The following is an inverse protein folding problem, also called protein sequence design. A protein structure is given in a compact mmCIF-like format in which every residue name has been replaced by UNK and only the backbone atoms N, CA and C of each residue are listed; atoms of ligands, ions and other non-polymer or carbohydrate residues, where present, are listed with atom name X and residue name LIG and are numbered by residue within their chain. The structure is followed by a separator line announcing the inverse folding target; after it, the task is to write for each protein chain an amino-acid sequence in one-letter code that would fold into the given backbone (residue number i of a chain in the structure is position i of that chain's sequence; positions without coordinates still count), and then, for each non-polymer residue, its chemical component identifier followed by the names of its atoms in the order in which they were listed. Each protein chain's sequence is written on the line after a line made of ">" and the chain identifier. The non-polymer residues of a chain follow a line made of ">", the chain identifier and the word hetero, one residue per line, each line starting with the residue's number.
data_IF_066927885920
#
_entry.id   IF_066927885920
#
_cell.length_a   1.000
_cell.length_b   1.000
_cell.length_c   1.000
_cell.angle_alpha   90.00
_cell.angle_beta   90.00
_cell.angle_gamma   90.00
#
_symmetry.space_group_name_H-M   'P 1'
#
loop_
_entity.id
_entity.type
_entity.pdbx_description
1 polymer ?
#
# COMPACT_ATOMS: atom_id res chain seq x y z
N UNK A 1 -20.65 15.01 2.03
CA UNK A 1 -18.92 14.52 2.39
C UNK A 1 -19.45 13.23 1.86
N UNK A 2 -18.33 12.45 0.73
CA UNK A 2 -18.33 11.05 0.39
C UNK A 2 -17.90 10.11 1.25
N UNK A 3 -18.85 9.38 1.34
CA UNK A 3 -18.47 8.04 2.64
C UNK A 3 -16.81 7.69 1.66
N UNK A 4 -16.26 7.91 2.26
CA UNK A 4 -14.39 6.67 2.22
C UNK A 4 -15.10 5.48 2.34
N UNK A 5 -15.35 4.49 1.46
CA UNK A 5 -15.34 2.96 1.80
C UNK A 5 -13.51 2.59 1.59
N UNK A 6 -12.86 2.44 2.10
CA UNK A 6 -11.87 2.30 2.25
C UNK A 6 -11.74 0.91 1.24
N UNK A 7 -12.59 -0.04 1.31
CA UNK A 7 -12.39 -0.76 -0.19
C UNK A 7 -12.20 -0.59 -1.41
N UNK A 8 -12.17 0.80 -2.09
CA UNK A 8 -11.89 1.66 -3.28
C UNK A 8 -10.75 1.37 -3.43
N UNK A 9 -10.08 0.24 -4.97
CA UNK A 9 -9.19 0.20 -5.36
C UNK A 9 -7.84 0.83 -5.27
N UNK A 10 -8.32 2.21 -5.69
CA UNK A 10 -7.14 3.56 -5.77
C UNK A 10 -6.69 3.07 -4.20
N UNK A 11 -7.37 3.48 -3.04
CA UNK A 11 -7.29 3.57 -1.58
C UNK A 11 -6.48 2.81 -1.41
N UNK A 12 -6.73 1.26 -1.52
CA UNK A 12 -6.49 0.19 -1.18
C UNK A 12 -4.84 -0.12 -1.95
N UNK A 13 -4.60 0.60 -3.40
CA UNK A 13 -3.71 0.49 -4.00
C UNK A 13 -2.08 1.61 -3.09
N UNK A 14 -3.00 2.23 -2.67
CA UNK A 14 -2.30 3.66 -1.78
C UNK A 14 -2.08 3.40 -0.48
N UNK A 15 -3.26 2.27 0.36
CA UNK A 15 -2.35 1.93 1.91
C UNK A 15 -1.34 0.67 1.56
N UNK A 16 -1.48 -0.56 0.61
CA UNK A 16 -0.47 -0.98 -0.22
C UNK A 16 0.86 -0.36 0.05
N UNK A 17 1.21 0.67 -0.71
CA UNK A 17 2.20 1.13 -1.22
C UNK A 17 2.83 1.88 0.50
N UNK A 18 1.96 2.70 0.70
CA UNK A 18 2.16 3.39 2.59
C UNK A 18 2.98 2.53 3.20
N UNK A 19 2.29 1.03 3.50
CA UNK A 19 2.70 -0.14 3.90
C UNK A 19 4.10 -0.41 3.83
N UNK A 20 3.64 -0.74 2.65
CA UNK A 20 5.17 -1.08 2.00
C UNK A 20 6.47 0.02 2.28
N UNK A 21 6.59 1.42 1.89
CA UNK A 21 7.65 2.04 1.93
C UNK A 21 7.84 1.98 3.29
N UNK A 22 7.10 2.65 4.47
CA UNK A 22 7.54 2.40 5.83
C UNK A 22 8.18 1.78 6.22
N UNK A 23 7.59 -0.31 6.16
CA UNK A 23 8.00 -0.75 6.12
C UNK A 23 9.70 -1.48 5.95
N UNK A 24 10.33 -1.11 4.53
CA UNK A 24 10.95 -1.14 4.18
C UNK A 24 12.11 -0.10 4.40
N UNK A 25 13.36 -0.65 4.97
CA UNK A 25 14.35 0.88 5.06
C UNK A 25 14.26 1.61 4.35
N UNK A 26 15.01 2.84 4.71
CA UNK A 26 14.59 3.66 3.55
C UNK A 26 16.22 3.67 2.78
N UNK A 27 17.18 3.15 2.82
CA UNK A 27 18.36 3.00 1.80
C UNK A 27 18.11 2.26 0.78
N UNK A 28 17.00 1.23 0.77
CA UNK A 28 16.64 0.41 0.16
C UNK A 28 16.30 0.47 -1.49
N UNK A 29 17.11 0.66 -2.63
CA UNK A 29 16.28 1.48 -3.53
C UNK A 29 15.44 0.90 -4.14
N UNK A 30 14.99 -0.72 -4.01
CA UNK A 30 14.36 -1.59 -4.68
C UNK A 30 13.73 -2.36 -3.74
N UNK A 31 12.48 -2.65 -4.33
CA UNK A 31 11.60 -3.60 -3.10
C UNK A 31 10.20 -4.26 -4.41
N UNK A 32 9.90 -5.32 -3.55
CA UNK A 32 8.68 -6.07 -4.38
C UNK A 32 8.03 -6.45 -3.76
N UNK A 33 6.58 -6.80 -4.23
CA UNK A 33 5.37 -6.96 -3.34
C UNK A 33 4.66 -8.03 -4.40
N UNK A 34 4.89 -9.66 -4.16
CA UNK A 34 4.43 -10.57 -4.26
C UNK A 34 2.79 -10.61 -4.01
N UNK A 35 1.91 -10.75 -4.72
CA UNK A 35 0.23 -10.55 -4.26
C UNK A 35 -1.15 -10.58 -5.21
N UNK A 36 -2.24 -10.54 -4.85
CA UNK A 36 -3.13 -11.12 -6.27
C UNK A 36 -3.31 -9.68 -6.56
N UNK A 37 -4.05 -9.90 -8.36
CA UNK A 37 -4.63 -8.42 -9.09
C UNK A 37 -5.79 -8.12 -7.86
N UNK A 38 -6.00 -7.08 -7.22
CA UNK A 38 -7.20 -6.28 -7.07
C UNK A 38 -8.55 -6.35 -8.03
N UNK A 39 -8.13 -6.17 -9.05
CA UNK A 39 -9.56 -6.17 -10.26
C UNK A 39 -9.75 -7.72 -10.24
N UNK A 40 -8.67 -8.69 -10.20
CA UNK A 40 -8.87 -10.30 -10.56
C UNK A 40 -7.87 -10.68 -9.33
N UNK A 41 -8.43 -11.32 -8.83
CA UNK A 41 -7.66 -12.36 -7.26
C UNK A 41 -7.29 -13.70 -8.23
N UNK A 42 -7.74 -14.03 -9.13
CA UNK A 42 -7.65 -15.18 -9.62
C UNK A 42 -5.95 -15.11 -9.73
N UNK A 43 -5.45 -13.79 -10.35
CA UNK A 43 -4.19 -13.80 -10.98
C UNK A 43 -3.31 -13.23 -9.28
N UNK A 44 -1.92 -13.88 -9.74
CA UNK A 44 -1.37 -13.08 -8.96
C UNK A 44 -0.24 -12.36 -10.18
N UNK A 45 0.05 -11.99 -9.06
CA UNK A 45 0.91 -10.47 -10.03
C UNK A 45 2.15 -9.83 -9.02
N UNK A 46 3.44 -9.86 -9.18
CA UNK A 46 4.24 -8.76 -8.58
C UNK A 46 4.93 -7.63 -9.03
N UNK A 47 5.05 -6.74 -8.37
CA UNK A 47 5.01 -4.87 -8.09
C UNK A 47 6.65 -4.75 -7.74
N UNK A 48 7.32 -4.38 -8.95
CA UNK A 48 8.72 -4.02 -8.63
C UNK A 48 8.22 -2.54 -8.52
N UNK A 49 9.16 -1.88 -7.70
CA UNK A 49 9.25 -0.90 -6.86
C UNK A 49 10.61 -0.68 -7.18
N UNK A 50 11.04 0.51 -7.81
CA UNK A 50 12.16 0.96 -8.36
C UNK A 50 12.36 2.52 -7.88
N UNK A 51 13.12 2.85 -7.01
CA UNK A 51 13.03 4.17 -5.82
C UNK A 51 13.94 4.96 -7.11
N UNK A 52 13.58 6.04 -7.76
CA UNK A 52 13.95 7.29 -8.91
C UNK A 52 14.95 8.31 -7.89
N UNK A 53 15.75 8.99 -8.94
CA UNK A 53 16.43 10.56 -8.22
C UNK A 53 15.66 11.30 -7.67
N UNK A 54 14.53 11.44 -8.73
CA UNK A 54 13.36 12.44 -7.73
C UNK A 54 12.57 12.08 -7.13
N UNK A 55 13.13 11.35 -6.15
CA UNK A 55 12.17 10.66 -5.46
C UNK A 55 10.98 9.66 -5.61
N UNK A 56 10.45 9.90 -6.48
CA UNK A 56 9.47 8.58 -7.12
C UNK A 56 9.87 7.56 -6.89
N UNK A 57 8.60 6.50 -6.95
CA UNK A 57 8.58 5.23 -7.10
C UNK A 57 8.44 4.69 -8.19
N UNK A 58 9.34 4.18 -9.31
CA UNK A 58 8.66 2.89 -10.34
C UNK A 58 8.41 2.25 -9.79
N UNK A 59 7.16 1.88 -10.19
CA UNK A 59 6.20 0.47 -10.30
C UNK A 59 6.29 -0.23 -11.13
N UNK A 60 6.85 -1.22 -11.81
CA UNK A 60 6.92 -2.20 -12.58
C UNK A 60 5.53 -3.35 -12.50
N UNK A 61 4.62 -3.57 -12.97
CA UNK A 61 4.05 -4.76 -12.93
C UNK A 61 4.56 -6.00 -13.58
N UNK A 62 4.43 -6.97 -13.38
CA UNK A 62 4.98 -8.42 -14.13
C UNK A 62 4.18 -8.65 -15.04
N UNK A 63 2.88 -8.72 -15.22
CA UNK A 63 1.48 -8.54 -15.71
C UNK A 63 2.22 -7.32 -17.00
N UNK A 64 2.26 -6.74 -16.66
CA UNK A 64 2.48 -5.48 -17.92
C UNK A 64 4.05 -4.32 -17.72
N UNK A 65 4.65 -5.25 -18.04
CA UNK A 65 6.25 -4.62 -17.87
C UNK A 65 6.62 -3.06 -18.66
N UNK A 66 5.77 -2.92 -19.37
CA UNK A 66 5.86 -2.07 -20.47
C UNK A 66 4.84 -0.67 -19.67
N UNK A 67 4.42 -0.72 -18.92
CA UNK A 67 3.35 0.49 -18.51
C UNK A 67 3.80 0.74 -16.91
N UNK A 68 4.48 1.37 -16.75
CA UNK A 68 5.31 2.01 -15.54
C UNK A 68 4.50 2.61 -15.07
N UNK A 69 3.67 2.54 -13.62
CA UNK A 69 3.28 3.75 -12.88
C UNK A 69 4.57 4.47 -12.19
N UNK A 70 4.44 5.70 -11.73
CA UNK A 70 5.05 6.02 -10.64
C UNK A 70 4.86 6.79 -9.34
N UNK A 71 4.66 6.11 -8.23
CA UNK A 71 4.20 6.87 -6.92
C UNK A 71 5.00 7.25 -5.82
N UNK A 72 4.08 8.44 -5.27
CA UNK A 72 4.81 9.63 -4.23
C UNK A 72 4.09 9.71 -3.37
N UNK A 73 4.35 10.24 -1.93
CA UNK A 73 3.57 10.56 -1.21
C UNK A 73 4.36 12.21 -0.87
N UNK A 74 3.65 13.28 -0.74
CA UNK A 74 4.37 14.13 -0.01
C UNK A 74 4.64 14.10 1.44
N UNK A 75 4.93 15.33 1.70
CA UNK A 75 5.42 15.44 3.60
C UNK A 75 3.86 15.43 4.10
N UNK A 76 2.55 16.21 3.41
CA UNK A 76 1.17 16.21 4.06
C UNK A 76 0.38 14.73 3.95
N UNK A 77 1.45 13.80 3.69
CA UNK A 77 0.68 12.49 2.64
C UNK A 77 -0.79 12.17 1.86
N UNK A 78 -0.55 13.58 1.21
CA UNK A 78 -1.02 12.91 -1.04
C UNK A 78 -0.66 12.09 -1.45
N UNK A 79 -1.39 11.19 -1.75
CA UNK A 79 -0.25 10.15 -2.62
C UNK A 79 -1.21 10.98 -4.16
N UNK A 80 0.44 11.13 -5.03
CA UNK A 80 0.19 11.05 -6.49
C UNK A 80 0.59 9.25 -7.27
N UNK A 81 0.14 9.58 -8.15
CA UNK A 81 -0.07 8.33 -8.92
C UNK A 81 0.01 9.15 -10.52
N UNK A 82 1.15 8.54 -11.11
CA UNK A 82 1.33 9.27 -12.71
C UNK A 82 1.85 8.07 -13.03
N UNK A 83 0.57 7.81 -14.42
CA UNK A 83 0.70 7.32 -15.85
C UNK A 83 1.82 7.09 -16.63
N UNK A 84 2.56 6.24 -16.69
CA UNK A 84 3.77 6.13 -17.71
C UNK A 84 3.56 6.86 -19.33
N UNK A 85 2.48 5.93 -19.57
CA UNK A 85 2.17 5.83 -20.86
C UNK A 85 1.19 7.30 -21.37
N UNK A 86 0.13 7.42 -20.51
CA UNK A 86 -0.72 8.68 -20.82
C UNK A 86 -0.51 9.85 -20.17
N UNK A 87 0.29 9.85 -19.28
CA UNK A 87 0.70 11.15 -18.26
C UNK A 87 -0.25 11.59 -17.60
N UNK A 88 -1.59 10.52 -17.54
CA UNK A 88 -2.35 11.18 -16.61
C UNK A 88 -2.00 10.53 -14.95
N UNK A 89 -2.23 12.41 -14.32
CA UNK A 89 -1.83 11.69 -13.04
C UNK A 89 -3.26 12.27 -11.92
N UNK A 90 -3.15 10.99 -11.00
CA UNK A 90 -4.46 11.07 -10.35
C UNK A 90 -3.27 12.08 -8.76
N UNK A 91 -4.22 12.20 -8.00
CA UNK A 91 -4.15 12.86 -6.42
C UNK A 91 -4.90 12.33 -5.72
N UNK A 92 -4.70 11.43 -4.48
CA UNK A 92 -5.73 11.29 -3.60
C UNK A 92 -4.69 11.81 -2.26
N UNK A 93 -5.37 12.61 -1.38
CA UNK A 93 -4.88 12.97 0.10
C UNK A 93 -5.49 12.15 1.15
N UNK A 94 -4.80 11.33 1.16
CA UNK A 94 -4.60 10.24 2.21
C UNK A 94 -4.44 10.46 3.81
N UNK A 95 -4.35 11.50 3.94
CA UNK A 95 -4.32 11.94 5.52
C UNK A 95 -5.73 12.98 5.98
N UNK A 96 -6.44 13.23 4.96
CA UNK A 96 -7.90 13.84 4.97
C UNK A 96 -8.88 12.27 4.69
N UNK A 97 -8.51 11.42 4.63
CA UNK A 97 -9.23 10.29 4.12
C UNK A 97 -9.05 9.35 5.18
N UNK A 98 -8.14 9.20 5.38
CA UNK A 98 -7.81 7.93 6.79
C UNK A 98 -7.27 8.37 7.86
N UNK A 99 -7.39 7.27 8.89
CA UNK A 99 -6.79 7.48 10.22
C UNK A 99 -5.68 6.31 10.09
N UNK A 100 -4.50 6.41 10.02
CA UNK A 100 -3.47 5.19 10.26
C UNK A 100 -2.85 4.79 12.04
N UNK A 101 -3.10 4.02 12.45
CA UNK A 101 -2.18 3.61 13.79
C UNK A 101 -1.77 2.41 13.80
N UNK A 102 -0.31 2.82 14.26
CA UNK A 102 0.79 1.43 14.49
C UNK A 102 0.72 1.12 16.09
N UNK A 103 0.57 0.02 15.75
CA UNK A 103 0.93 -0.47 17.26
C UNK A 103 2.77 -0.12 17.91
N UNK A 104 2.99 0.35 17.26
CA UNK A 104 4.75 0.74 17.40
C UNK A 104 5.38 1.77 17.00
N UNK A 105 6.09 2.74 17.60
CA UNK A 105 6.76 3.92 17.01
C UNK A 105 7.97 3.44 16.32
N UNK A 106 8.78 2.39 16.05
CA UNK A 106 9.16 1.88 14.69
C UNK A 106 9.11 1.29 13.76
N UNK A 107 8.55 1.50 12.61
CA UNK A 107 8.30 0.74 11.73
C UNK A 107 9.35 -0.97 11.64
N UNK A 108 10.39 -0.96 11.46
CA UNK A 108 10.97 -2.71 11.85
C UNK A 108 10.17 -3.31 12.79
N UNK A 109 9.60 -2.33 13.42
CA UNK A 109 8.63 -3.16 15.31
C UNK A 109 7.61 -3.57 15.00
N UNK A 110 7.03 -2.69 13.91
CA UNK A 110 5.40 -2.77 14.27
C UNK A 110 5.11 -4.16 13.13
N UNK A 111 3.95 -4.95 13.95
CA UNK A 111 3.44 -6.25 13.97
C UNK A 111 2.18 -5.84 13.29
N UNK A 112 1.43 -4.93 13.73
CA UNK A 112 -0.09 -4.51 13.67
C UNK A 112 -0.33 -2.69 13.28
N UNK A 113 -0.80 -2.81 12.04
CA UNK A 113 -1.23 -1.32 11.20
C UNK A 113 -2.49 -1.42 11.74
N UNK A 114 -3.86 -0.29 12.12
CA UNK A 114 -4.82 -0.32 12.22
C UNK A 114 -5.10 0.71 11.40
N UNK A 115 -5.90 0.80 10.50
CA UNK A 115 -6.35 1.88 9.29
C UNK A 115 -7.94 2.20 9.44
N UNK A 116 -8.49 3.39 9.82
CA UNK A 116 -10.10 3.64 9.80
C UNK A 116 -10.42 4.72 9.40
N UNK A 117 -11.63 5.48 8.68
CA UNK A 117 -11.86 6.73 7.78
C UNK A 117 -11.63 7.42 8.94
N UNK A 118 -11.99 8.70 8.23
CA UNK A 118 -11.55 10.24 8.77
C UNK A 118 -13.08 11.10 9.52
N UNK A 119 -14.58 10.04 8.47
CA UNK A 119 -15.98 10.06 9.16
C UNK A 119 -15.61 10.16 10.05
N UNK A 120 -16.87 10.75 10.74
CA UNK A 120 -17.44 10.53 12.59
C UNK A 120 -18.14 9.77 12.35
N UNK A 121 -19.10 9.39 11.54
CA UNK A 121 -19.93 7.97 11.69
C UNK A 121 -19.27 6.74 11.18
N UNK A 122 -18.24 6.73 10.61
CA UNK A 122 -17.38 4.97 10.35
C UNK A 122 -17.07 4.42 11.29
N UNK A 123 -17.90 3.15 11.71
CA UNK A 123 -17.45 2.22 12.29
C UNK A 123 -16.03 1.48 11.44
N UNK A 124 -16.05 1.88 10.22
CA UNK A 124 -14.93 0.77 9.60
C UNK A 124 -13.40 0.88 9.99
N UNK A 125 -13.04 -0.14 10.08
CA UNK A 125 -11.77 0.08 10.49
C UNK A 125 -11.10 -1.66 10.10
N UNK A 126 -10.03 -1.72 9.33
CA UNK A 126 -9.11 -2.40 8.85
C UNK A 126 -7.57 -2.31 9.43
N UNK A 127 -7.65 -3.81 10.03
CA UNK A 127 -6.20 -4.00 10.92
C UNK A 127 -5.28 -4.72 9.48
N UNK A 128 -3.84 -4.40 9.96
CA UNK A 128 -3.13 -5.37 9.03
C UNK A 128 -2.40 -6.20 10.19
N UNK A 129 -1.64 -6.95 9.75
CA UNK A 129 -0.60 -8.03 10.64
C UNK A 129 0.35 -7.83 9.58
N UNK A 130 1.45 -7.08 10.36
CA UNK A 130 3.03 -7.65 10.04
C UNK A 130 3.86 -8.54 10.78
N UNK A 131 4.37 -9.38 9.83
CA UNK A 131 4.93 -10.22 10.07
C UNK A 131 6.13 -10.80 9.65
N UNK A 132 7.61 -10.84 10.25
CA UNK A 132 9.07 -11.10 9.94
C UNK A 132 9.12 -12.67 9.25
N UNK A 133 9.57 -12.85 8.07
CA UNK A 133 9.45 -13.65 7.66
C UNK A 133 11.23 -14.33 7.47
N UNK A 134 11.70 -13.28 7.25
CA UNK A 134 13.48 -12.81 7.20
C UNK A 134 13.91 -11.31 7.82
N UNK A 135 15.29 -11.29 7.08
CA UNK A 135 16.05 -9.89 7.52
C UNK A 135 15.42 -8.96 6.38
N UNK A 136 15.11 -9.53 5.11
CA UNK A 136 14.35 -8.41 4.31
C UNK A 136 13.23 -9.00 3.67
N UNK A 137 12.43 -9.49 4.34
CA UNK A 137 11.42 -9.81 4.02
C UNK A 137 10.21 -9.92 5.21
N UNK A 138 9.24 -9.40 4.91
CA UNK A 138 7.73 -9.27 5.31
C UNK A 138 6.60 -9.99 5.06
N UNK A 139 5.47 -10.30 5.41
CA UNK A 139 4.22 -10.67 5.16
C UNK A 139 3.43 -9.78 6.11
N UNK A 140 2.28 -8.82 4.91
CA UNK A 140 1.49 -8.17 5.41
C UNK A 140 0.25 -8.70 4.66
N UNK A 141 -1.02 -9.01 6.03
CA UNK A 141 -1.78 -9.57 5.72
C UNK A 141 -3.62 -9.08 6.19
N UNK A 142 -4.75 -9.04 5.92
CA UNK A 142 -5.45 -8.48 6.89
C UNK A 142 -5.63 -9.06 8.20
N UNK A 143 -5.90 -8.01 9.02
CA UNK A 143 -6.66 -8.57 10.55
C UNK A 143 -7.42 -9.59 10.45
N UNK A 144 -8.02 -10.45 12.08
CA UNK A 144 -9.33 -11.19 11.84
C UNK A 144 -10.63 -9.95 12.54
N UNK A 145 -9.72 -8.79 12.37
CA UNK A 145 -11.27 -7.95 13.18
C UNK A 145 -11.73 -7.27 11.72
N UNK A 146 -11.11 -7.81 10.64
CA UNK A 146 -11.79 -7.28 9.21
C UNK A 146 -13.00 -8.12 8.54
N UNK A 147 -14.33 -7.28 8.67
CA UNK A 147 -15.25 -7.80 7.73
C UNK A 147 -15.36 -8.93 6.36
N UNK A 148 -15.75 -9.90 6.17
CA UNK A 148 -16.14 -10.45 4.57
C UNK A 148 -16.02 -10.17 3.66
N UNK A 149 -16.21 -8.66 3.47
CA UNK A 149 -16.07 -7.97 2.60
C UNK A 149 -14.60 -7.29 2.02
N UNK A 150 -13.87 -7.33 3.57
CA UNK A 150 -12.64 -6.54 3.39
C UNK A 150 -11.37 -7.49 3.05
N UNK A 151 -11.71 -9.14 3.49
CA UNK A 151 -10.79 -10.25 2.98
C UNK A 151 -11.00 -10.20 1.95
N UNK A 152 -11.14 -9.78 1.13
CA UNK A 152 -10.65 -9.20 -0.76
C UNK A 152 -9.32 -8.50 -0.80
N UNK A 153 -9.05 -8.13 0.20
CA UNK A 153 -7.55 -7.47 0.28
C UNK A 153 -6.29 -8.95 0.85
N UNK A 154 -5.56 -9.05 -0.72
CA UNK A 154 -5.07 -10.48 -0.48
C UNK A 154 -3.85 -10.15 0.60
N UNK A 155 -2.90 -10.99 0.83
CA UNK A 155 -1.89 -10.96 1.44
C UNK A 155 -0.63 -10.73 0.90
N UNK A 156 0.27 -9.78 1.12
CA UNK A 156 0.96 -9.02 0.11
C UNK A 156 2.85 -9.64 1.31
N UNK A 157 3.21 -10.64 0.00
CA UNK A 157 4.54 -10.89 0.59
C UNK A 157 5.82 -9.73 0.43
N UNK A 158 6.12 -9.09 1.10
CA UNK A 158 7.41 -8.03 0.89
C UNK A 158 8.52 -8.47 1.17
N UNK A 159 9.69 -7.77 0.24
CA UNK A 159 11.02 -8.45 0.01
C UNK A 159 11.95 -7.10 -0.83
N UNK A 160 13.05 -6.60 0.13
CA UNK A 160 13.92 -5.87 -0.45
C UNK A 160 15.57 -6.14 -1.18
N UNK A 161 16.13 -5.27 -1.41
CA UNK A 161 17.22 -5.31 -1.42
C UNK A 161 18.20 -4.68 -0.77
#
# INVERSE_FOLDING_TARGET
>A
MEQVNILNTMVAYTIIFYLATNIVPANADRFYIDTQNLKDPSQKMTLNFTKQKDGNWKVVPDVAPDDPLYFSFDKNLNFYSLEGRSGQRDTLPLSKLIKIKKNHKKWKKVTEVMIKPRSADSQERLSFVVEKKGKKQRIIRPGDDVKTEVKEIPSMHLRWE
#
